data_IF_459808756744
#
_entry.id   IF_459808756744
#
_cell.length_a   1.000
_cell.length_b   1.000
_cell.length_c   1.000
_cell.angle_alpha   90.00
_cell.angle_beta   90.00
_cell.angle_gamma   90.00
#
_symmetry.space_group_name_H-M   'P 1'
#
loop_
_entity.id
_entity.type
_entity.pdbx_description
1 polymer ?
#
# COMPACT_ATOMS: atom_id res chain seq x y z
N UNK A 1 24.67 -21.76 -34.44
CA UNK A 1 23.27 -22.62 -34.09
C UNK A 1 23.00 -22.78 -32.72
N UNK A 2 21.84 -22.03 -32.26
CA UNK A 2 20.88 -21.92 -31.59
C UNK A 2 21.16 -20.97 -30.31
N UNK A 3 21.38 -20.12 -30.14
CA UNK A 3 21.17 -19.36 -28.94
C UNK A 3 20.51 -17.82 -28.95
N UNK A 4 19.90 -17.77 -30.65
CA UNK A 4 18.88 -16.37 -30.82
C UNK A 4 17.75 -16.65 -30.25
N UNK A 5 16.97 -16.90 -29.32
CA UNK A 5 15.57 -17.62 -29.13
C UNK A 5 15.55 -16.89 -27.50
N UNK A 6 16.69 -16.63 -26.97
CA UNK A 6 16.74 -15.96 -25.07
C UNK A 6 16.55 -14.40 -25.64
N UNK A 7 16.66 -13.77 -26.72
CA UNK A 7 16.52 -12.31 -26.22
C UNK A 7 15.41 -12.37 -27.91
N UNK A 8 14.37 -12.54 -27.41
CA UNK A 8 12.70 -12.15 -27.83
C UNK A 8 12.96 -10.54 -28.15
N UNK A 9 12.35 -10.38 -29.11
CA UNK A 9 12.69 -8.87 -29.03
C UNK A 9 11.59 -8.11 -28.18
N UNK A 10 12.48 -7.59 -27.59
CA UNK A 10 11.52 -6.87 -25.86
C UNK A 10 11.55 -4.82 -26.46
N UNK A 11 11.11 -4.42 -27.81
CA UNK A 11 10.82 -3.38 -27.87
C UNK A 11 10.27 -2.65 -26.40
N UNK A 12 11.04 -2.16 -25.55
CA UNK A 12 10.28 -2.02 -24.32
C UNK A 12 8.55 -1.29 -24.17
N UNK A 13 7.91 -2.28 -23.45
CA UNK A 13 6.52 -2.34 -23.05
C UNK A 13 6.45 -1.13 -21.76
N UNK A 14 7.24 -1.19 -20.91
CA UNK A 14 7.48 -0.18 -19.77
C UNK A 14 7.61 1.14 -20.61
N UNK A 15 7.90 1.55 -22.33
CA UNK A 15 7.73 3.11 -22.86
C UNK A 15 6.43 2.89 -23.62
N UNK A 16 5.80 1.92 -23.39
CA UNK A 16 4.72 2.28 -24.56
C UNK A 16 3.28 2.44 -23.39
N UNK A 17 3.22 2.25 -22.14
CA UNK A 17 2.66 2.10 -21.50
C UNK A 17 2.90 3.27 -20.58
N UNK A 18 4.17 3.63 -20.28
CA UNK A 18 4.49 5.51 -19.85
C UNK A 18 3.43 6.01 -20.57
N UNK A 19 4.06 6.29 -22.41
CA UNK A 19 3.44 7.31 -23.29
C UNK A 19 2.16 7.34 -23.05
N UNK A 20 1.44 6.33 -23.31
CA UNK A 20 -0.39 6.56 -23.36
C UNK A 20 -1.42 6.77 -22.07
N UNK A 21 -0.39 6.89 -20.75
CA UNK A 21 -0.71 7.69 -20.14
C UNK A 21 -0.62 9.21 -19.51
N UNK A 22 0.43 9.85 -20.27
CA UNK A 22 0.43 11.14 -20.58
C UNK A 22 -0.15 12.00 -21.31
N UNK A 23 -1.43 11.07 -22.32
CA UNK A 23 -2.10 11.68 -23.46
C UNK A 23 -3.33 12.03 -23.26
N UNK A 24 -3.62 11.34 -22.07
CA UNK A 24 -4.90 11.75 -21.14
C UNK A 24 -5.44 13.36 -21.17
N UNK A 25 -6.04 13.72 -21.77
CA UNK A 25 -6.35 15.74 -20.93
C UNK A 25 -6.59 15.33 -19.48
N UNK A 26 -6.12 16.85 -19.04
CA UNK A 26 -5.83 16.90 -17.56
C UNK A 26 -7.10 16.32 -16.86
N UNK A 27 -8.20 17.20 -17.43
CA UNK A 27 -9.71 17.00 -16.93
C UNK A 27 -10.16 15.53 -16.94
N UNK A 28 -9.56 14.54 -17.62
CA UNK A 28 -10.08 13.42 -17.39
C UNK A 28 -8.96 12.47 -16.78
N UNK A 29 -7.74 12.82 -16.20
CA UNK A 29 -6.86 12.58 -15.23
C UNK A 29 -7.43 12.69 -14.07
N UNK A 30 -7.88 13.86 -13.75
CA UNK A 30 -8.49 14.44 -12.57
C UNK A 30 -9.72 13.82 -11.98
N UNK A 31 -10.64 13.46 -13.21
CA UNK A 31 -11.84 12.15 -12.89
C UNK A 31 -11.47 11.23 -12.50
N UNK A 32 -10.61 10.35 -13.20
CA UNK A 32 -10.01 9.04 -12.84
C UNK A 32 -9.59 9.42 -10.84
N UNK A 33 -8.39 10.53 -10.94
CA UNK A 33 -7.92 10.00 -9.62
C UNK A 33 -8.34 10.63 -8.29
N UNK A 34 -9.90 11.40 -8.85
CA UNK A 34 -11.12 11.95 -7.84
C UNK A 34 -11.82 10.53 -7.99
N UNK A 35 -11.92 9.53 -8.65
CA UNK A 35 -13.01 8.65 -8.69
C UNK A 35 -12.14 7.40 -7.98
N UNK A 36 -10.84 7.11 -8.51
CA UNK A 36 -10.05 6.43 -7.62
C UNK A 36 -9.87 6.80 -6.17
N UNK A 37 -9.59 8.41 -5.37
CA UNK A 37 -9.73 8.69 -4.03
C UNK A 37 -11.19 8.20 -3.74
N UNK A 38 -12.22 8.55 -4.56
CA UNK A 38 -13.44 8.33 -3.57
C UNK A 38 -13.65 6.56 -3.55
N UNK A 39 -13.32 5.39 -4.21
CA UNK A 39 -13.39 4.42 -4.31
C UNK A 39 -12.19 3.77 -2.69
N UNK A 40 -11.50 4.30 -2.68
CA UNK A 40 -10.34 4.18 -1.25
C UNK A 40 -10.94 5.02 0.20
N UNK A 41 -12.07 6.42 -0.21
CA UNK A 41 -11.77 6.66 0.99
C UNK A 41 -12.88 5.75 1.86
N UNK A 42 -13.95 4.64 1.60
CA UNK A 42 -14.70 4.35 2.32
C UNK A 42 -13.68 3.89 3.10
N UNK A 43 -13.12 2.68 2.79
CA UNK A 43 -12.16 1.94 3.20
C UNK A 43 -11.49 2.67 4.50
N UNK A 44 -10.89 3.83 3.62
CA UNK A 44 -9.84 4.74 4.95
C UNK A 44 -10.38 5.32 6.29
N UNK A 45 -12.02 5.90 5.63
CA UNK A 45 -12.43 6.39 6.82
C UNK A 45 -13.55 5.01 7.86
N UNK A 46 -13.56 4.24 7.20
CA UNK A 46 -14.54 3.24 8.08
C UNK A 46 -13.59 2.72 9.27
N UNK A 47 -12.37 2.40 9.05
CA UNK A 47 -11.54 1.89 10.21
C UNK A 47 -11.61 2.30 11.43
N UNK A 48 -11.34 3.57 10.84
CA UNK A 48 -11.09 4.39 12.27
C UNK A 48 -12.39 5.04 12.82
N UNK A 49 -13.51 4.96 12.32
CA UNK A 49 -15.04 5.04 13.00
C UNK A 49 -15.12 4.13 13.70
N UNK A 50 -14.58 2.84 13.50
CA UNK A 50 -15.24 1.87 13.83
C UNK A 50 -14.45 1.39 15.03
N UNK A 51 -12.60 1.96 14.82
CA UNK A 51 -12.04 1.81 16.40
C UNK A 51 -12.44 3.10 17.37
N UNK A 52 -12.98 4.22 16.76
CA UNK A 52 -12.68 5.36 17.78
C UNK A 52 -11.26 6.36 17.53
N UNK A 53 -11.12 6.06 16.17
CA UNK A 53 -9.87 7.22 15.67
C UNK A 53 -10.31 7.78 14.70
N UNK A 54 -9.86 9.17 15.17
CA UNK A 54 -9.78 10.47 14.02
C UNK A 54 -9.71 9.94 12.42
N UNK A 55 -10.84 10.13 11.60
CA UNK A 55 -10.64 9.75 10.30
C UNK A 55 -10.10 10.72 9.47
N UNK A 56 -9.84 11.99 10.12
CA UNK A 56 -9.38 13.34 9.15
C UNK A 56 -7.69 13.11 9.72
N UNK A 57 -7.36 12.51 10.69
CA UNK A 57 -5.97 12.11 10.82
C UNK A 57 -5.36 10.37 10.12
N UNK A 58 -6.28 9.76 9.78
CA UNK A 58 -6.24 8.51 9.71
C UNK A 58 -6.34 9.08 8.00
N UNK A 59 -7.11 9.77 7.10
CA UNK A 59 -7.02 10.25 5.81
C UNK A 59 -5.85 11.37 5.35
N UNK A 60 -5.35 12.32 6.55
CA UNK A 60 -3.93 12.86 6.12
C UNK A 60 -2.93 11.90 6.38
N UNK A 61 -3.08 10.75 7.08
CA UNK A 61 -1.77 9.78 6.87
C UNK A 61 -1.71 9.27 6.17
N UNK A 62 -2.97 8.73 5.36
CA UNK A 62 -2.74 7.97 4.41
C UNK A 62 -2.24 8.64 3.29
N UNK A 63 -2.69 9.70 2.89
CA UNK A 63 -2.18 10.46 1.77
C UNK A 63 -0.68 10.75 2.04
N UNK A 64 -0.26 11.46 3.45
CA UNK A 64 1.24 11.82 3.06
C UNK A 64 2.42 10.40 3.14
N UNK A 65 1.96 8.99 3.73
CA UNK A 65 2.05 7.71 3.96
C UNK A 65 2.05 7.56 2.53
N UNK A 66 1.06 7.73 1.44
CA UNK A 66 1.65 7.31 -0.32
C UNK A 66 2.19 7.63 -0.35
N UNK A 67 2.67 9.42 -0.28
CA UNK A 67 3.29 10.40 -1.37
C UNK A 67 4.93 9.52 -0.63
N UNK A 68 5.37 9.58 0.48
CA UNK A 68 6.44 8.74 0.96
C UNK A 68 6.68 7.54 0.42
N UNK A 69 5.96 6.86 0.13
CA UNK A 69 6.22 5.06 -0.13
C UNK A 69 6.23 5.67 -1.89
N UNK A 70 5.62 6.42 -2.48
CA UNK A 70 5.96 6.36 -3.87
C UNK A 70 7.36 7.37 -4.14
N UNK A 71 7.79 8.55 -3.08
CA UNK A 71 8.80 9.22 -2.59
C UNK A 71 10.08 8.00 -3.03
N UNK A 72 9.79 6.82 -2.08
CA UNK A 72 10.83 5.76 -1.74
C UNK A 72 10.92 4.87 -2.64
N UNK A 73 9.92 4.49 -3.67
CA UNK A 73 9.95 3.84 -4.54
C UNK A 73 10.32 4.06 -6.08
N UNK A 74 10.46 5.51 -6.30
CA UNK A 74 10.62 6.26 -7.51
C UNK A 74 9.48 6.26 -8.49
N UNK A 75 8.08 6.25 -7.81
CA UNK A 75 6.94 6.18 -8.40
C UNK A 75 6.53 4.56 -9.69
N UNK A 76 7.30 4.14 -9.22
CA UNK A 76 7.38 2.46 -10.31
C UNK A 76 5.99 1.30 -10.03
N UNK A 77 5.66 1.80 -8.17
CA UNK A 77 4.61 1.21 -8.05
C UNK A 77 3.40 2.16 -7.42
N UNK A 78 2.03 2.16 -8.70
CA UNK A 78 0.63 2.55 -8.63
C UNK A 78 0.21 2.42 -7.45
N UNK A 79 0.63 2.49 -5.62
CA UNK A 79 -0.32 1.76 -5.13
C UNK A 79 -0.67 3.12 -3.99
N UNK A 80 -2.38 3.12 -3.58
CA UNK A 80 -2.41 3.69 -2.20
C UNK A 80 -2.90 3.21 -1.23
N UNK A 81 -2.15 3.81 0.31
CA UNK A 81 -2.31 2.94 1.59
C UNK A 81 -3.75 3.48 2.33
N UNK A 82 -4.53 2.66 2.13
CA UNK A 82 -5.68 2.84 3.25
C UNK A 82 -5.38 2.02 4.55
N UNK A 83 -6.29 2.21 5.22
CA UNK A 83 -6.53 1.47 6.54
C UNK A 83 -7.00 -0.18 6.75
N UNK A 84 -5.69 -0.31 7.15
CA UNK A 84 -6.20 -2.05 7.26
C UNK A 84 -7.26 -2.52 8.12
N UNK A 85 -7.74 -3.47 7.36
CA UNK A 85 -9.29 -4.02 8.33
C UNK A 85 -8.74 -4.83 9.38
N UNK A 86 -7.57 -5.75 9.58
CA UNK A 86 -6.70 -6.77 10.32
C UNK A 86 -6.80 -6.09 11.34
N UNK A 87 -6.52 -4.49 11.51
CA UNK A 87 -6.38 -3.90 13.01
C UNK A 87 -7.93 -3.57 13.71
N UNK A 88 -9.06 -3.44 13.29
CA UNK A 88 -10.15 -3.55 14.09
C UNK A 88 -10.38 -4.48 14.95
N UNK A 89 -10.51 -5.91 14.67
CA UNK A 89 -10.61 -6.38 15.94
C UNK A 89 -9.08 -6.46 16.90
N UNK A 90 -7.90 -6.30 16.82
CA UNK A 90 -7.26 -6.60 17.85
C UNK A 90 -7.54 -4.70 18.53
N UNK A 91 -7.66 -3.98 17.69
CA UNK A 91 -7.79 -2.27 18.52
C UNK A 91 -9.13 -2.32 19.02
N UNK A 92 -10.06 -3.02 19.06
CA UNK A 92 -11.04 -3.31 19.82
C UNK A 92 -10.88 -3.39 21.02
N UNK A 93 -10.38 -5.07 21.07
CA UNK A 93 -10.00 -5.51 21.85
C UNK A 93 -8.99 -5.31 23.37
N UNK A 94 -7.98 -4.43 22.57
CA UNK A 94 -7.21 -3.79 23.38
C UNK A 94 -7.62 -2.58 24.22
N UNK A 95 -8.78 -1.81 23.27
CA UNK A 95 -9.37 -0.97 24.22
C UNK A 95 -10.51 -1.24 25.59
N UNK A 96 -11.14 -2.46 24.78
CA UNK A 96 -12.24 -2.95 25.93
C UNK A 96 -11.20 -3.58 27.34
N UNK A 97 -10.02 -4.04 26.89
CA UNK A 97 -9.43 -4.88 28.23
C UNK A 97 -8.52 -3.40 28.97
N UNK A 98 -8.29 -2.52 28.31
CA UNK A 98 -7.24 -1.40 28.72
C UNK A 98 -7.94 -0.48 28.99
N UNK A 99 -9.34 0.22 28.30
CA UNK A 99 -10.40 0.91 28.88
C UNK A 99 -9.67 2.32 28.19
N UNK A 100 -8.56 2.32 27.12
CA UNK A 100 -7.43 2.80 26.42
C UNK A 100 -6.92 3.29 25.42
N UNK A 101 -7.36 3.70 24.15
CA UNK A 101 -6.98 3.53 23.02
C UNK A 101 -5.46 3.81 22.89
N UNK A 102 -4.97 4.76 23.51
CA UNK A 102 -3.48 4.78 23.53
C UNK A 102 -2.53 3.71 23.76
N UNK A 103 -3.31 2.60 24.28
CA UNK A 103 -2.80 1.21 24.01
C UNK A 103 -2.13 0.21 23.07
N UNK A 104 -3.41 0.75 21.93
CA UNK A 104 -3.82 0.01 20.56
C UNK A 104 -2.52 0.81 19.63
N UNK A 105 -2.42 2.24 19.89
CA UNK A 105 -1.83 3.22 18.79
C UNK A 105 -0.11 2.87 19.02
N UNK A 106 0.13 2.76 20.59
CA UNK A 106 1.23 1.84 20.22
C UNK A 106 2.04 0.44 20.29
N UNK A 107 0.92 -0.36 19.84
CA UNK A 107 0.66 -1.32 19.49
C UNK A 107 1.07 -1.00 17.94
N UNK A 108 0.19 -0.26 17.28
CA UNK A 108 0.36 -0.01 15.54
C UNK A 108 1.59 0.89 15.17
N UNK A 109 2.09 1.48 15.83
CA UNK A 109 3.70 1.85 15.76
C UNK A 109 4.36 0.79 15.82
N UNK A 110 4.51 -0.42 16.79
CA UNK A 110 5.61 -1.70 16.79
C UNK A 110 5.20 -2.58 15.65
N UNK A 111 3.95 -2.47 15.05
CA UNK A 111 3.52 -3.51 14.02
C UNK A 111 3.94 -2.93 12.76
N UNK A 112 4.23 -1.38 12.84
CA UNK A 112 5.04 -1.12 11.52
C UNK A 112 6.88 -1.18 11.49
N UNK A 113 7.08 -0.51 13.02
CA UNK A 113 8.26 -1.48 12.61
C UNK A 113 8.57 -3.14 12.56
N UNK A 114 7.60 -3.81 12.65
CA UNK A 114 7.87 -5.33 12.11
C UNK A 114 8.02 -5.22 11.16
N UNK A 115 6.63 -4.56 10.25
CA UNK A 115 7.31 -4.27 8.70
C UNK A 115 8.48 -3.92 8.37
N UNK A 116 9.05 -3.07 8.98
CA UNK A 116 10.51 -2.15 8.09
C UNK A 116 11.52 -3.79 8.76
N UNK A 117 11.39 -4.28 9.65
CA UNK A 117 12.31 -5.71 10.16
C UNK A 117 12.09 -6.11 9.00
N UNK A 118 10.59 -7.09 8.77
CA UNK A 118 10.42 -7.85 7.47
C UNK A 118 10.70 -7.39 6.33
N UNK A 119 10.73 -6.36 5.74
CA UNK A 119 10.85 -5.70 4.65
C UNK A 119 12.53 -6.07 4.21
N UNK A 120 13.50 -6.10 5.55
CA UNK A 120 14.85 -5.76 5.67
C UNK A 120 15.34 -7.46 5.04
N UNK A 121 14.77 -8.18 6.23
CA UNK A 121 14.49 -10.02 5.96
C UNK A 121 14.62 -10.24 4.49
N UNK A 122 13.57 -9.72 4.05
CA UNK A 122 12.96 -10.16 2.82
C UNK A 122 13.76 -9.82 1.45
N UNK A 123 14.80 -8.71 1.82
CA UNK A 123 15.58 -7.53 0.97
C UNK A 123 16.66 -8.86 1.46
N UNK A 124 17.21 -9.41 2.16
CA UNK A 124 18.52 -10.48 2.50
C UNK A 124 17.69 -11.74 1.88
N UNK A 125 16.43 -12.42 2.13
CA UNK A 125 16.33 -13.97 1.53
C UNK A 125 16.17 -14.09 0.27
N UNK A 126 15.56 -12.58 -0.02
CA UNK A 126 15.28 -12.74 -1.85
C UNK A 126 13.58 -12.87 -1.54
N UNK A 127 12.77 -12.88 -2.88
CA UNK A 127 11.25 -12.84 -2.80
C UNK A 127 10.73 -14.96 -2.94
N UNK A 128 12.00 -15.17 -3.52
CA UNK A 128 11.87 -16.82 -3.83
C UNK A 128 11.34 -17.55 -2.03
N UNK A 129 11.87 -17.14 -1.27
CA UNK A 129 11.43 -17.78 -0.03
C UNK A 129 9.61 -17.41 0.23
N UNK A 130 9.71 -16.16 -0.04
CA UNK A 130 7.95 -15.59 0.48
C UNK A 130 7.07 -16.60 -0.36
N UNK A 131 7.52 -16.52 -1.86
CA UNK A 131 6.47 -17.23 -2.74
C UNK A 131 6.56 -19.07 -2.16
N UNK A 132 7.52 -19.31 -1.80
CA UNK A 132 7.73 -20.81 -1.26
C UNK A 132 6.76 -20.99 0.35
N UNK A 133 6.96 -20.05 1.01
CA UNK A 133 5.89 -19.46 2.64
C UNK A 133 4.99 -19.49 1.94
N UNK A 134 4.19 -18.69 1.10
CA UNK A 134 2.42 -18.40 1.00
C UNK A 134 2.56 -18.77 -1.06
N UNK A 135 2.91 -20.06 -1.11
CA UNK A 135 2.33 -20.57 -2.43
C UNK A 135 0.57 -19.56 -2.83
N UNK A 136 0.30 -19.28 -3.76
CA UNK A 136 -0.46 -19.02 -4.46
C UNK A 136 -1.52 -20.22 -4.54
N UNK A 137 -1.90 -21.10 -3.47
CA UNK A 137 -2.86 -22.20 -3.91
C UNK A 137 -2.54 -22.92 -4.79
#
# INVERSE_FOLDING_TARGET
MEKDVIFGNSEPESTVISSSRLDLPASKRFLLSLQHFVAMFGATVLVPLLTGLDPLVALFSAGLGTLIFHFITGGLVPVFLGSSFAFIAPVILVKEKYGDIRYSLGGIVIAGAVYLAFSLIVKVLGTNVIKKLFPPV
#
